data_IF_369211412365
#
_entry.id   IF_369211412365
#
_cell.length_a   1.000
_cell.length_b   1.000
_cell.length_c   1.000
_cell.angle_alpha   90.00
_cell.angle_beta   90.00
_cell.angle_gamma   90.00
#
_symmetry.space_group_name_H-M   'P 1'
#
loop_
_entity.id
_entity.type
_entity.pdbx_description
1 polymer ?
#
# COMPACT_ATOMS: atom_id res chain seq x y z
N UNK A 1 -1.68 11.06 -18.14
CA UNK A 1 -0.74 11.31 -16.84
C UNK A 1 -0.03 10.26 -16.51
N UNK A 2 1.48 11.01 -17.09
CA UNK A 2 2.66 10.17 -16.98
C UNK A 2 2.73 10.56 -15.03
N UNK A 3 3.49 9.74 -14.67
CA UNK A 3 3.98 9.33 -12.40
C UNK A 3 5.39 8.71 -12.78
N UNK A 4 5.79 9.07 -11.86
CA UNK A 4 7.24 8.78 -11.29
C UNK A 4 7.34 7.33 -10.06
N UNK A 5 7.99 6.74 -10.20
CA UNK A 5 8.21 5.79 -9.09
C UNK A 5 10.03 6.40 -8.61
N UNK A 6 9.86 7.19 -6.78
CA UNK A 6 11.05 7.32 -6.53
C UNK A 6 10.87 6.86 -5.51
N UNK A 7 13.10 5.91 -5.06
CA UNK A 7 12.90 4.92 -4.11
C UNK A 7 12.95 6.13 -3.07
N UNK A 8 12.22 5.85 -1.72
CA UNK A 8 11.81 6.79 -0.57
C UNK A 8 13.18 6.96 0.06
N UNK A 9 13.55 7.95 1.20
CA UNK A 9 14.44 8.52 1.89
C UNK A 9 14.33 8.48 3.36
N UNK A 10 14.74 8.69 4.20
CA UNK A 10 14.69 8.86 5.91
C UNK A 10 14.13 9.97 5.99
N UNK A 11 14.72 11.28 4.87
CA UNK A 11 13.98 13.01 4.77
C UNK A 11 12.62 12.81 4.38
N UNK A 12 12.31 11.51 3.36
CA UNK A 12 10.72 11.11 2.65
C UNK A 12 9.56 10.82 3.80
N UNK A 13 10.21 10.73 5.04
CA UNK A 13 9.29 9.99 6.24
C UNK A 13 7.98 11.03 6.71
N UNK A 14 8.61 12.32 6.94
CA UNK A 14 7.30 13.71 6.85
C UNK A 14 5.73 13.10 5.69
N UNK A 15 6.57 13.10 4.82
CA UNK A 15 6.02 13.52 3.74
C UNK A 15 4.83 11.87 3.39
N UNK A 16 5.25 10.98 3.52
CA UNK A 16 5.00 9.33 3.22
C UNK A 16 3.82 9.61 4.61
N UNK A 17 4.03 9.78 5.62
CA UNK A 17 2.55 10.08 6.74
C UNK A 17 1.80 11.45 7.00
N UNK A 18 1.95 12.42 6.25
CA UNK A 18 1.46 13.19 6.18
C UNK A 18 0.08 12.82 4.68
N UNK A 19 0.81 11.99 3.88
CA UNK A 19 -0.28 11.00 2.73
C UNK A 19 -1.24 10.11 3.41
N UNK A 20 -0.31 9.76 4.01
CA UNK A 20 -1.12 8.47 4.87
C UNK A 20 -2.44 9.12 5.56
N UNK A 21 -1.91 10.36 6.50
CA UNK A 21 -3.04 11.38 7.23
C UNK A 21 -4.10 10.94 6.25
N UNK A 22 -3.57 11.97 5.52
CA UNK A 22 -4.86 12.18 4.26
C UNK A 22 -5.68 11.19 3.30
N UNK A 23 -4.90 9.91 3.70
CA UNK A 23 -5.36 8.86 3.28
C UNK A 23 -6.62 7.97 3.64
N UNK A 24 -5.99 7.87 4.83
CA UNK A 24 -6.99 6.67 5.78
C UNK A 24 -8.23 7.44 6.07
N UNK A 25 -8.86 8.85 5.95
CA UNK A 25 -10.10 9.15 6.23
C UNK A 25 -10.87 8.51 5.17
N UNK A 26 -10.16 8.41 3.66
CA UNK A 26 -11.70 7.74 2.66
C UNK A 26 -10.97 6.70 2.48
N UNK A 27 -9.92 5.55 3.11
CA UNK A 27 -9.90 4.39 2.86
C UNK A 27 -10.92 3.41 3.28
N UNK A 28 -10.62 4.39 5.02
CA UNK A 28 -11.35 3.31 6.08
C UNK A 28 -12.45 3.86 6.99
N UNK A 29 -12.62 5.01 6.14
CA UNK A 29 -13.90 5.51 6.77
C UNK A 29 -15.54 4.12 6.75
N UNK A 30 -16.21 4.03 7.64
CA UNK A 30 -16.75 2.93 7.53
C UNK A 30 -16.83 1.95 7.66
N UNK A 31 -15.56 1.61 7.90
CA UNK A 31 -14.82 0.31 8.30
C UNK A 31 -13.73 -0.28 9.61
N UNK A 32 -12.95 1.37 9.74
CA UNK A 32 -12.39 1.67 10.93
C UNK A 32 -13.63 2.42 12.06
N UNK A 33 -13.73 2.43 13.47
CA UNK A 33 -14.34 3.44 14.24
C UNK A 33 -13.63 5.39 14.05
N UNK A 34 -14.56 5.98 13.75
CA UNK A 34 -14.32 7.56 13.66
C UNK A 34 -13.04 8.08 14.34
N UNK A 35 -13.16 7.61 15.88
CA UNK A 35 -11.90 7.49 16.47
C UNK A 35 -10.60 6.74 15.98
N UNK A 36 -10.71 5.65 15.83
CA UNK A 36 -9.09 5.82 15.08
C UNK A 36 -8.82 5.81 14.25
N UNK A 37 -9.71 6.53 13.01
CA UNK A 37 -9.28 6.80 12.21
C UNK A 37 -8.74 8.49 12.12
N UNK A 38 -9.44 9.37 13.41
CA UNK A 38 -9.16 10.88 13.77
C UNK A 38 -8.37 10.61 15.25
N UNK A 39 -7.95 9.99 15.24
CA UNK A 39 -6.67 9.84 16.89
C UNK A 39 -5.62 9.21 15.75
N UNK A 40 -4.81 9.84 14.65
CA UNK A 40 -3.80 10.11 13.80
C UNK A 40 -2.47 10.74 14.59
N UNK A 41 -1.57 9.34 14.94
CA UNK A 41 -0.41 10.09 15.64
C UNK A 41 0.75 10.30 14.67
N UNK A 42 1.07 11.28 14.47
CA UNK A 42 2.32 11.53 12.92
C UNK A 42 3.29 11.03 13.61
N UNK A 43 3.77 11.42 14.56
CA UNK A 43 5.51 11.18 15.43
C UNK A 43 5.06 9.36 15.39
N UNK A 44 4.49 8.99 16.13
CA UNK A 44 4.26 6.81 16.06
C UNK A 44 4.17 6.49 14.81
N UNK A 45 3.73 7.29 13.78
CA UNK A 45 3.65 6.57 11.89
C UNK A 45 4.93 7.14 11.65
N UNK A 46 5.60 8.15 11.47
CA UNK A 46 6.94 8.25 11.08
C UNK A 46 8.32 7.71 11.73
N UNK A 47 7.90 7.92 12.61
CA UNK A 47 9.20 6.57 13.72
C UNK A 47 8.94 5.26 12.86
N UNK A 48 7.81 4.67 12.78
CA UNK A 48 7.28 3.24 12.07
C UNK A 48 7.89 3.14 10.70
N UNK A 49 7.62 4.36 9.49
CA UNK A 49 8.24 4.67 8.65
C UNK A 49 9.54 4.81 8.14
N UNK A 50 10.14 5.71 9.41
CA UNK A 50 11.39 5.84 9.32
C UNK A 50 12.67 4.31 9.78
N UNK A 51 11.94 3.35 10.69
CA UNK A 51 12.28 2.15 11.15
C UNK A 51 12.28 0.80 9.49
N UNK A 52 11.32 1.07 8.65
CA UNK A 52 11.26 0.48 7.60
C UNK A 52 11.73 0.79 6.64
N UNK A 53 12.57 2.25 6.60
CA UNK A 53 13.09 2.43 5.45
C UNK A 53 14.69 1.98 5.99
N UNK A 54 14.83 2.48 6.63
CA UNK A 54 16.24 1.53 7.61
C UNK A 54 16.57 0.09 7.50
N UNK A 55 15.23 -0.55 7.25
CA UNK A 55 15.26 -2.27 7.19
C UNK A 55 15.34 -2.43 5.51
N UNK A 56 16.38 -3.31 5.52
CA UNK A 56 17.09 -3.97 3.70
C UNK A 56 15.79 -4.74 3.76
N UNK A 57 15.23 -5.10 3.95
CA UNK A 57 13.74 -6.11 4.07
C UNK A 57 12.88 -5.61 2.83
N UNK A 58 12.87 -4.14 3.61
CA UNK A 58 11.77 -3.41 3.05
C UNK A 58 11.81 -2.39 1.48
N UNK A 59 11.14 -2.29 0.52
CA UNK A 59 11.47 -1.21 -0.08
C UNK A 59 10.24 -0.46 -0.45
N UNK A 60 10.73 0.94 -0.55
CA UNK A 60 9.22 2.35 0.05
C UNK A 60 9.79 2.95 -1.29
N UNK A 61 9.06 3.25 -1.68
CA UNK A 61 8.98 4.09 -3.06
C UNK A 61 7.59 4.98 -3.04
N UNK A 62 8.11 6.39 -3.41
CA UNK A 62 7.28 7.61 -3.89
C UNK A 62 6.42 7.24 -4.87
N UNK A 63 5.22 7.58 -5.14
CA UNK A 63 4.67 8.02 -6.58
C UNK A 63 4.46 9.56 -6.48
N UNK A 64 5.57 9.87 -7.74
CA UNK A 64 5.03 11.72 -8.03
C UNK A 64 4.45 11.98 -9.26
N UNK A 65 3.44 12.75 -9.09
CA UNK A 65 2.89 13.32 -10.50
C UNK A 65 3.06 14.44 -10.55
N UNK A 66 3.77 15.28 -11.87
CA UNK A 66 4.28 16.71 -12.20
C UNK A 66 5.38 16.69 -10.75
N UNK A 67 6.46 16.12 -10.34
CA UNK A 67 7.01 16.08 -9.20
C UNK A 67 6.54 15.92 -7.98
N UNK A 68 5.38 15.86 -7.91
CA UNK A 68 4.84 16.07 -6.29
C UNK A 68 4.35 14.54 -5.94
N UNK A 69 4.68 14.62 -4.84
CA UNK A 69 4.29 12.99 -4.30
C UNK A 69 2.81 12.97 -3.85
N UNK A 70 1.86 11.80 -4.58
CA UNK A 70 0.11 11.82 -4.89
C UNK A 70 0.40 10.53 -4.09
N UNK A 71 1.14 9.69 -3.98
CA UNK A 71 0.98 8.13 -3.20
C UNK A 71 2.47 7.54 -2.52
N UNK A 72 2.27 6.21 -2.12
CA UNK A 72 4.11 5.63 -2.06
C UNK A 72 3.38 3.98 -2.14
N UNK A 73 3.94 2.93 -1.95
CA UNK A 73 4.38 1.84 -1.97
C UNK A 73 5.20 1.20 -1.38
N UNK A 74 4.52 0.11 -0.41
CA UNK A 74 5.72 -0.29 0.66
C UNK A 74 5.34 -2.11 0.69
N UNK A 75 6.71 -2.18 0.35
CA UNK A 75 6.50 -4.04 0.47
C UNK A 75 7.42 -4.15 1.20
N UNK A 76 7.32 -5.94 1.61
CA UNK A 76 8.55 -6.52 2.55
C UNK A 76 9.09 -7.67 1.86
N UNK A 77 10.31 -7.83 1.53
CA UNK A 77 11.09 -9.41 1.23
C UNK A 77 10.51 -10.36 2.12
N UNK A 78 10.10 -11.42 1.90
CA UNK A 78 9.73 -12.47 2.98
C UNK A 78 10.59 -13.64 2.11
N UNK A 79 10.26 -14.96 2.53
CA UNK A 79 11.35 -15.64 2.27
C UNK A 79 10.74 -16.55 0.90
N UNK A 80 9.55 -16.37 0.71
CA UNK A 80 9.21 -16.83 -0.11
C UNK A 80 8.17 -16.15 -1.60
N UNK A 81 8.15 -14.93 -1.09
CA UNK A 81 7.15 -13.90 -1.45
C UNK A 81 7.58 -12.27 -1.22
N UNK A 82 6.95 -11.56 -1.81
CA UNK A 82 7.05 -10.19 -1.65
C UNK A 82 5.41 -9.75 -1.16
N UNK A 83 5.50 -9.47 0.20
CA UNK A 83 4.45 -8.56 0.64
C UNK A 83 4.06 -6.97 0.29
N UNK A 84 2.76 -6.92 -0.08
CA UNK A 84 2.78 -5.13 -0.44
C UNK A 84 1.83 -5.07 1.36
N UNK A 85 2.79 -4.20 1.59
CA UNK A 85 1.78 -3.67 3.11
C UNK A 85 0.59 -2.13 2.40
N UNK A 86 1.51 -1.61 1.55
CA UNK A 86 0.48 -0.53 1.67
C UNK A 86 0.56 -0.10 0.00
N UNK A 87 -0.16 0.41 -0.86
CA UNK A 87 -0.02 0.78 -2.03
C UNK A 87 -1.25 1.94 -1.63
N UNK A 88 -0.90 3.16 -1.56
CA UNK A 88 -1.82 4.18 -1.36
C UNK A 88 -1.81 5.09 -2.57
N UNK A 89 -2.39 6.22 -3.18
CA UNK A 89 -2.69 7.05 -4.34
C UNK A 89 -3.75 7.88 -3.53
N UNK A 90 -3.47 9.23 -3.45
CA UNK A 90 -4.71 10.07 -3.04
C UNK A 90 -5.63 10.31 -4.02
N UNK A 91 -6.71 10.40 -3.06
CA UNK A 91 -8.65 10.60 -3.71
C UNK A 91 -8.52 10.92 -5.20
N UNK A 92 -7.93 12.45 -5.37
CA UNK A 92 -8.28 13.06 -6.32
C UNK A 92 -6.83 12.35 -7.87
N UNK A 93 -6.27 11.58 -7.26
CA UNK A 93 -5.55 10.37 -8.46
C UNK A 93 -6.03 9.47 -8.97
N UNK A 94 -7.11 8.96 -8.34
CA UNK A 94 -7.72 7.95 -8.09
C UNK A 94 -8.37 8.01 -9.63
N UNK A 95 -8.87 6.36 -10.16
CA UNK A 95 -9.24 6.06 -10.90
C UNK A 95 -9.16 6.97 -12.54
N UNK A 96 -7.48 7.03 -11.91
CA UNK A 96 -7.42 7.74 -13.78
C UNK A 96 -6.11 6.66 -14.62
N UNK A 97 -5.81 5.26 -13.47
CA UNK A 97 -4.44 4.43 -14.19
C UNK A 97 -3.77 4.60 -13.42
N UNK A 98 -3.61 5.35 -12.56
CA UNK A 98 -2.26 5.55 -12.10
C UNK A 98 -1.75 4.01 -10.92
N UNK A 99 -2.25 3.94 -10.45
CA UNK A 99 -2.22 2.45 -9.52
C UNK A 99 -2.13 0.89 -10.79
N UNK A 100 -2.32 0.84 -12.25
CA UNK A 100 -1.96 0.30 -12.76
C UNK A 100 -0.53 0.66 -13.15
N UNK A 101 -0.43 2.09 -13.39
CA UNK A 101 1.10 2.38 -14.06
C UNK A 101 2.25 1.61 -12.57
N UNK A 102 1.71 2.55 -11.73
CA UNK A 102 2.75 1.93 -10.41
C UNK A 102 2.97 0.33 -10.48
N UNK A 103 2.23 -0.04 -10.72
CA UNK A 103 2.36 -1.91 -10.53
C UNK A 103 2.96 -2.13 -12.14
N UNK A 104 2.63 -1.78 -13.16
CA UNK A 104 3.78 -1.80 -14.00
C UNK A 104 5.12 -1.51 -14.01
N UNK A 105 5.59 -0.46 -13.46
CA UNK A 105 6.90 0.12 -12.52
C UNK A 105 7.32 -1.13 -11.86
N UNK A 106 6.28 -1.51 -10.93
CA UNK A 106 6.79 -2.41 -10.05
C UNK A 106 7.58 -4.19 -10.63
N UNK A 107 6.66 -4.45 -11.62
CA UNK A 107 6.62 -5.28 -12.46
C UNK A 107 8.37 -5.79 -13.34
N UNK A 108 8.68 -4.10 -13.60
CA UNK A 108 9.96 -4.07 -14.22
C UNK A 108 11.28 -3.72 -13.39
N UNK A 109 10.79 -3.60 -11.73
CA UNK A 109 11.56 -3.56 -10.82
C UNK A 109 12.14 -4.82 -10.21
N UNK A 110 10.97 -5.68 -9.95
CA UNK A 110 11.35 -6.93 -9.13
C UNK A 110 11.34 -8.16 -10.41
N UNK A 111 11.30 -8.07 -11.44
CA UNK A 111 11.88 -8.77 -12.38
C UNK A 111 13.00 -9.29 -12.93
N UNK A 112 13.69 -7.70 -12.62
CA UNK A 112 15.48 -8.03 -12.20
C UNK A 112 16.31 -8.61 -10.52
N UNK A 113 15.43 -8.15 -9.59
CA UNK A 113 15.22 -8.66 -8.28
C UNK A 113 14.38 -10.05 -7.31
N UNK A 114 13.52 -10.27 -7.96
CA UNK A 114 12.31 -11.11 -7.34
C UNK A 114 11.59 -11.40 -8.52
N UNK A 115 11.26 -13.00 -8.72
CA UNK A 115 10.45 -13.52 -9.81
C UNK A 115 9.46 -14.52 -8.79
N UNK A 116 9.01 -14.04 -7.77
CA UNK A 116 8.16 -14.76 -6.83
C UNK A 116 6.72 -14.11 -6.93
N UNK A 117 5.78 -14.59 -6.51
CA UNK A 117 4.18 -14.14 -6.27
C UNK A 117 4.23 -12.89 -5.27
N UNK A 118 3.60 -12.01 -5.57
CA UNK A 118 3.28 -11.01 -4.80
C UNK A 118 2.02 -11.07 -3.66
N UNK A 119 2.50 -11.08 -1.92
CA UNK A 119 0.99 -11.76 -1.00
C UNK A 119 0.53 -9.94 -0.55
N UNK A 120 -0.57 -9.72 -0.40
CA UNK A 120 -1.01 -9.12 0.17
C UNK A 120 -2.12 -9.00 0.62
N UNK A 121 -2.54 -8.25 2.14
CA UNK A 121 -3.51 -8.33 2.83
C UNK A 121 -4.84 -7.25 2.99
N UNK A 122 -5.89 -7.40 2.70
CA UNK A 122 -6.83 -6.40 2.64
C UNK A 122 -8.08 -6.82 3.47
N UNK A 123 -8.23 -5.73 4.01
CA UNK A 123 -9.72 -5.36 4.96
C UNK A 123 -10.98 -5.73 3.61
N UNK A 124 -12.07 -7.00 4.63
CA UNK A 124 -13.01 -7.53 3.43
C UNK A 124 -14.01 -6.53 3.23
N UNK A 125 -13.96 -5.44 3.80
CA UNK A 125 -14.81 -4.43 3.33
C UNK A 125 -14.25 -2.88 2.30
N UNK A 126 -13.17 -3.34 2.24
CA UNK A 126 -11.90 -2.54 1.30
C UNK A 126 -12.42 -3.08 -0.29
N UNK A 127 -14.16 -2.45 -0.84
CA UNK A 127 -14.43 -3.56 -1.72
C UNK A 127 -13.38 -2.61 -2.72
N UNK A 128 -13.26 -1.61 -2.65
CA UNK A 128 -12.54 -0.59 -3.58
C UNK A 128 -11.28 -1.52 -4.30
N UNK A 129 -10.36 -1.67 -3.09
CA UNK A 129 -8.80 -2.42 -3.23
C UNK A 129 -9.42 -4.15 -3.77
N UNK A 130 -10.26 -4.29 -3.45
CA UNK A 130 -10.63 -5.93 -3.65
C UNK A 130 -10.88 -5.81 -5.36
N UNK A 131 -11.65 -4.79 -5.66
CA UNK A 131 -11.84 -4.95 -7.16
C UNK A 131 -11.01 -4.73 -8.07
N UNK A 132 -9.64 -3.71 -7.43
CA UNK A 132 -9.07 -3.10 -7.81
C UNK A 132 -7.59 -4.52 -8.50
N UNK A 133 -7.33 -5.46 -7.55
CA UNK A 133 -6.80 -6.38 -7.33
C UNK A 133 -7.23 -7.36 -7.73
N UNK A 134 -8.61 -7.72 -8.09
CA UNK A 134 -9.12 -9.00 -8.60
C UNK A 134 -8.45 -8.83 -10.74
N UNK A 135 -8.80 -7.11 -10.72
CA UNK A 135 -8.66 -6.76 -11.82
C UNK A 135 -6.75 -6.93 -12.79
N UNK A 136 -6.07 -7.01 -11.36
CA UNK A 136 -4.64 -6.74 -11.89
C UNK A 136 -4.25 -8.22 -12.12
N UNK A 137 -5.47 -9.32 -11.64
CA UNK A 137 -4.85 -10.77 -11.62
C UNK A 137 -5.09 -11.40 -10.58
N UNK A 138 -5.64 -11.40 -9.56
CA UNK A 138 -4.88 -11.67 -7.78
C UNK A 138 -6.19 -12.23 -7.72
N UNK A 139 -5.79 -13.27 -7.29
CA UNK A 139 -6.43 -14.41 -6.86
C UNK A 139 -6.55 -14.92 -5.17
N UNK A 140 -7.72 -14.86 -4.77
CA UNK A 140 -7.72 -14.62 -2.98
C UNK A 140 -7.62 -16.32 -2.54
N UNK A 141 -6.21 -16.47 -1.85
CA UNK A 141 -5.91 -17.52 -1.27
C UNK A 141 -6.19 -17.96 -0.02
N UNK A 142 -6.96 -17.01 0.83
CA UNK A 142 -7.33 -16.83 2.12
C UNK A 142 -8.10 -16.08 2.68
N UNK A 143 -9.44 -16.69 3.25
CA UNK A 143 -10.13 -15.65 4.01
C UNK A 143 -10.88 -15.86 5.53
N UNK A 144 -10.17 -14.89 6.33
CA UNK A 144 -10.29 -14.85 7.93
C UNK A 144 -11.27 -13.83 8.54
N UNK A 145 -12.42 -13.51 8.74
CA UNK A 145 -13.80 -13.18 8.83
C UNK A 145 -14.25 -13.44 10.02
N UNK A 146 -15.26 -13.21 10.63
CA UNK A 146 -16.30 -13.16 11.87
C UNK A 146 -15.50 -12.93 12.99
N UNK A 147 -14.35 -12.63 13.05
CA UNK A 147 -13.68 -12.06 14.11
C UNK A 147 -13.97 -11.12 15.18
N UNK A 148 -14.02 -11.07 16.50
CA UNK A 148 -14.78 -10.51 17.92
C UNK A 148 -14.09 -9.04 17.31
N UNK A 149 -13.44 -8.64 16.98
CA UNK A 149 -13.00 -7.31 16.51
C UNK A 149 -13.16 -7.46 14.89
N UNK A 150 -13.97 -6.71 14.53
CA UNK A 150 -13.73 -6.77 12.56
C UNK A 150 -12.56 -6.06 12.06
N UNK A 151 -11.62 -5.29 12.77
CA UNK A 151 -10.90 -4.83 12.01
C UNK A 151 -9.64 -5.93 12.23
N UNK A 152 -9.77 -6.96 12.73
CA UNK A 152 -9.10 -8.30 12.49
C UNK A 152 -9.40 -8.88 11.13
N UNK A 153 -10.60 -8.80 10.36
CA UNK A 153 -10.98 -9.78 9.27
C UNK A 153 -9.71 -9.42 7.72
N UNK A 154 -9.68 -10.48 7.59
CA UNK A 154 -8.64 -10.28 6.59
C UNK A 154 -9.07 -10.92 5.36
N UNK A 155 -8.50 -10.44 3.94
CA UNK A 155 -8.71 -11.55 2.85
C UNK A 155 -7.15 -11.11 1.98
N UNK A 156 -6.58 -12.40 1.84
CA UNK A 156 -4.86 -12.69 1.41
C UNK A 156 -5.28 -12.90 -0.11
N UNK A 157 -4.85 -11.88 -0.84
CA UNK A 157 -4.39 -12.37 -2.43
C UNK A 157 -3.28 -12.55 -2.79
N UNK A 158 -3.35 -13.36 -3.86
CA UNK A 158 -1.47 -13.78 -4.34
C UNK A 158 -1.60 -12.46 -5.80
N UNK A 159 -0.71 -11.94 -6.16
CA UNK A 159 -0.55 -11.76 -7.54
C UNK A 159 0.93 -11.98 -7.88
N UNK A 160 0.72 -12.18 -9.43
CA UNK A 160 1.74 -12.67 -10.47
C UNK A 160 2.20 -11.53 -10.95
N UNK A 161 3.32 -10.92 -10.72
CA UNK A 161 3.29 -9.45 -11.64
C UNK A 161 4.55 -10.35 -12.97
#
# INVERSE_FOLDING_TARGET
>A
MMIARIPAQEQDTACMTALRKEIRPTAYRGIYPGEAIEHFDFSAHQKRDLAKIRDKSYSVFLICAGGAPIGYLLFQRQAAALRLHSSYVLREYQHQGIGKQAFAMLRSYHSGTFAGPHRLVLQPHNENALRFYRRMGGTIIHVDTGNANPQEDQVEFVLFL
#
